data_IF_646468653980
#
_entry.id   IF_646468653980
#
_cell.length_a   1.000
_cell.length_b   1.000
_cell.length_c   1.000
_cell.angle_alpha   90.00
_cell.angle_beta   90.00
_cell.angle_gamma   90.00
#
_symmetry.space_group_name_H-M   'P 1'
#
loop_
_entity.id
_entity.type
_entity.pdbx_description
1 polymer ?
#
# COMPACT_ATOMS: atom_id res chain seq x y z
N UNK A 1 31.06 0.33 12.90
CA UNK A 1 29.82 1.18 12.16
C UNK A 1 28.67 1.30 12.65
N UNK A 2 27.85 2.28 12.57
CA UNK A 2 26.68 3.04 13.03
C UNK A 2 25.90 1.57 13.35
N UNK A 3 25.40 0.49 12.39
CA UNK A 3 24.61 -0.90 12.30
C UNK A 3 25.34 -1.01 13.74
N UNK A 4 26.38 -1.57 13.69
CA UNK A 4 26.58 -2.14 14.07
C UNK A 4 26.52 -2.10 16.10
N UNK A 5 26.63 -0.72 16.22
CA UNK A 5 26.24 0.10 17.29
C UNK A 5 25.09 0.24 17.89
N UNK A 6 24.19 0.52 16.69
CA UNK A 6 22.66 -0.06 16.82
C UNK A 6 22.45 -1.19 17.02
N UNK A 7 22.51 -2.63 16.61
CA UNK A 7 22.51 -3.84 16.42
C UNK A 7 23.20 -4.09 18.09
N UNK A 8 23.68 -3.28 18.65
CA UNK A 8 24.37 -4.03 20.32
C UNK A 8 23.60 -3.48 21.25
N UNK A 9 23.53 -2.13 20.78
CA UNK A 9 22.56 -1.23 22.14
C UNK A 9 20.99 -1.32 21.86
N UNK A 10 19.92 -1.75 20.82
CA UNK A 10 18.63 -1.83 20.59
C UNK A 10 17.85 -2.91 21.29
N UNK A 11 18.50 -4.40 20.52
CA UNK A 11 17.65 -5.50 21.26
C UNK A 11 17.96 -5.34 22.96
N UNK A 12 19.06 -5.61 23.46
CA UNK A 12 19.12 -5.77 24.98
C UNK A 12 17.87 -4.72 25.67
N UNK A 13 18.05 -3.37 25.18
CA UNK A 13 17.05 -2.42 25.41
C UNK A 13 15.24 -3.06 25.20
N UNK A 14 14.95 -3.43 24.03
CA UNK A 14 13.82 -3.44 23.76
C UNK A 14 13.39 -5.44 24.60
N UNK A 15 14.55 -5.83 24.65
CA UNK A 15 14.26 -7.54 25.67
C UNK A 15 14.32 -7.05 26.82
N UNK A 16 14.40 -6.26 27.55
CA UNK A 16 14.04 -5.37 29.55
C UNK A 16 13.22 -4.64 29.34
N UNK A 17 12.88 -3.90 28.55
CA UNK A 17 11.70 -2.79 28.56
C UNK A 17 10.77 -2.73 27.83
N UNK A 18 10.91 -3.64 26.45
CA UNK A 18 9.32 -4.04 25.25
C UNK A 18 8.39 -4.58 26.01
N UNK A 19 7.27 -4.61 25.33
CA UNK A 19 6.19 -5.14 25.32
C UNK A 19 5.98 -6.52 24.80
N UNK A 20 6.67 -6.17 23.58
CA UNK A 20 6.66 -7.53 22.62
C UNK A 20 7.15 -8.48 23.13
N UNK A 21 6.61 -9.68 22.66
CA UNK A 21 7.00 -11.14 23.13
C UNK A 21 8.11 -11.83 22.53
N UNK A 22 8.80 -10.94 21.02
CA UNK A 22 9.22 -11.25 20.34
C UNK A 22 10.23 -9.91 19.65
N UNK A 23 11.39 -9.31 20.57
CA UNK A 23 11.99 -8.58 20.17
C UNK A 23 13.17 -8.90 19.02
N UNK A 24 12.70 -7.34 18.02
CA UNK A 24 14.25 -7.81 17.09
C UNK A 24 15.69 -8.03 17.38
N UNK A 25 16.17 -9.02 17.13
CA UNK A 25 17.30 -9.18 17.18
C UNK A 25 18.16 -8.70 16.24
N UNK A 26 19.78 -8.38 16.51
CA UNK A 26 20.80 -8.71 15.27
C UNK A 26 20.72 -10.28 14.08
N UNK A 27 21.25 -9.71 13.03
CA UNK A 27 21.33 -8.59 12.43
C UNK A 27 20.04 -8.10 11.93
N UNK A 28 19.97 -6.78 12.09
CA UNK A 28 18.29 -6.45 11.50
C UNK A 28 18.17 -6.11 10.12
N UNK A 29 17.02 -6.45 10.02
CA UNK A 29 16.54 -6.17 8.19
C UNK A 29 17.17 -4.91 8.12
N UNK A 30 18.10 -5.57 6.75
CA UNK A 30 18.90 -3.78 6.08
C UNK A 30 17.71 -3.67 4.82
N UNK A 31 16.95 -2.80 4.34
CA UNK A 31 16.59 -2.85 3.27
C UNK A 31 16.47 -1.07 3.02
N UNK A 32 17.30 -1.29 1.44
CA UNK A 32 17.79 -0.17 0.73
C UNK A 32 16.80 1.01 0.31
N UNK A 33 17.34 2.22 0.57
CA UNK A 33 16.08 3.26 0.32
C UNK A 33 15.11 2.93 -0.89
N UNK A 34 15.61 3.37 -1.81
CA UNK A 34 15.06 2.44 -3.25
C UNK A 34 13.86 1.70 -2.95
N UNK A 35 14.20 0.18 -2.68
CA UNK A 35 13.36 -0.41 -2.72
C UNK A 35 12.42 0.15 -1.71
N UNK A 36 12.82 0.23 -0.28
CA UNK A 36 11.51 1.07 0.53
C UNK A 36 10.55 1.78 0.00
N UNK A 37 10.98 3.09 -0.62
CA UNK A 37 9.84 3.58 -1.56
C UNK A 37 9.57 3.30 -2.43
N UNK A 38 9.70 2.04 -3.40
CA UNK A 38 9.35 1.38 -4.38
C UNK A 38 7.77 0.28 -3.89
N UNK A 39 8.50 -0.33 -2.89
CA UNK A 39 7.52 -1.35 -1.87
C UNK A 39 6.89 -0.87 -1.34
N UNK A 40 7.12 0.17 -0.25
CA UNK A 40 6.55 0.28 0.73
C UNK A 40 5.87 1.96 0.86
N UNK A 41 6.10 2.92 -0.06
CA UNK A 41 6.00 4.17 -0.13
C UNK A 41 6.55 4.87 1.12
N UNK A 42 7.18 4.26 1.67
CA UNK A 42 8.03 5.26 2.97
C UNK A 42 9.57 5.03 2.72
N UNK A 43 10.40 6.07 3.37
CA UNK A 43 11.96 6.10 4.08
C UNK A 43 11.97 4.83 5.49
N UNK A 44 10.23 5.03 6.06
CA UNK A 44 10.59 4.11 7.79
C UNK A 44 9.43 3.41 7.61
N UNK A 45 9.04 2.48 6.82
CA UNK A 45 7.98 1.26 6.62
C UNK A 45 7.97 1.02 7.34
N UNK A 46 6.23 0.63 8.60
CA UNK A 46 5.66 -0.42 9.19
C UNK A 46 5.96 -1.79 8.72
N UNK A 47 6.91 -2.68 8.88
CA UNK A 47 6.79 -4.12 8.39
C UNK A 47 5.58 -4.88 9.11
N UNK A 48 5.11 -4.81 10.49
CA UNK A 48 4.04 -5.09 10.76
C UNK A 48 2.68 -5.37 9.87
N UNK A 49 3.05 -4.28 8.77
CA UNK A 49 1.52 -4.53 7.59
C UNK A 49 2.19 -5.24 6.60
N UNK A 50 1.42 -6.24 5.83
CA UNK A 50 1.96 -7.35 5.45
C UNK A 50 1.68 -6.75 3.67
N UNK A 51 0.48 -5.55 3.38
CA UNK A 51 0.41 -5.12 2.39
C UNK A 51 1.99 -4.65 1.40
N UNK A 52 2.14 -4.21 0.50
CA UNK A 52 2.92 -3.80 -0.35
C UNK A 52 2.05 -2.70 -1.69
N UNK A 53 3.03 -1.98 -1.88
CA UNK A 53 2.76 -0.98 -3.09
C UNK A 53 3.28 -1.67 -4.44
N UNK A 54 2.46 -1.97 -5.49
CA UNK A 54 3.04 -2.24 -6.94
C UNK A 54 2.91 -1.20 -7.70
N UNK A 55 4.04 -1.31 -8.91
CA UNK A 55 3.77 -0.19 -9.98
C UNK A 55 2.77 -1.04 -11.17
N UNK A 56 1.91 0.24 -11.23
CA UNK A 56 0.79 -0.14 -12.64
C UNK A 56 0.90 0.70 -13.76
N UNK A 57 2.10 1.47 -13.69
CA UNK A 57 2.00 2.85 -14.72
C UNK A 57 1.92 2.27 -16.10
N UNK A 58 2.57 1.18 -16.30
CA UNK A 58 2.61 0.44 -17.78
C UNK A 58 1.30 0.12 -18.24
N UNK A 59 0.46 -0.51 -16.80
CA UNK A 59 -1.20 -1.36 -17.11
C UNK A 59 -2.21 -0.33 -17.30
N UNK A 60 -1.97 0.83 -16.48
CA UNK A 60 -3.39 1.56 -16.41
C UNK A 60 -3.20 2.98 -16.71
N UNK A 61 -1.61 3.29 -17.38
CA UNK A 61 -1.52 4.44 -17.93
C UNK A 61 -2.38 5.16 -19.02
N UNK A 62 -2.90 4.21 -19.89
CA UNK A 62 -3.54 4.14 -21.02
C UNK A 62 -5.27 3.98 -20.67
N UNK A 63 -5.53 3.87 -19.26
CA UNK A 63 -6.94 3.20 -19.36
C UNK A 63 -7.75 4.32 -19.90
N UNK A 64 -7.96 5.80 -20.37
CA UNK A 64 -8.61 6.51 -20.46
C UNK A 64 -9.33 7.30 -19.31
N UNK A 65 -8.55 7.23 -18.24
CA UNK A 65 -8.97 8.73 -16.68
C UNK A 65 -7.54 9.01 -16.60
N UNK A 66 -8.00 10.19 -17.42
CA UNK A 66 -7.33 11.65 -17.57
C UNK A 66 -6.31 11.70 -16.27
N UNK A 67 -6.42 11.83 -15.08
CA UNK A 67 -5.34 11.73 -13.79
C UNK A 67 -4.08 11.02 -13.89
N UNK A 68 -4.27 9.69 -14.82
CA UNK A 68 -3.12 8.61 -15.17
C UNK A 68 -2.44 8.79 -16.25
N UNK A 69 -2.97 9.57 -16.90
CA UNK A 69 -2.31 10.05 -18.17
C UNK A 69 -1.05 10.84 -17.96
N UNK A 70 0.30 9.93 -18.41
CA UNK A 70 1.65 10.36 -17.95
C UNK A 70 2.13 10.28 -16.84
N UNK A 71 1.74 9.76 -16.15
CA UNK A 71 2.12 9.60 -14.51
C UNK A 71 2.01 8.22 -13.76
N UNK A 72 3.19 8.28 -13.11
CA UNK A 72 2.97 7.19 -12.17
C UNK A 72 2.31 6.68 -11.16
N UNK A 73 1.83 5.53 -11.41
CA UNK A 73 0.96 4.82 -10.83
C UNK A 73 1.23 3.82 -9.95
N UNK A 74 0.85 3.83 -8.45
CA UNK A 74 0.93 2.67 -7.75
C UNK A 74 -0.30 2.00 -7.34
N UNK A 75 -0.61 0.67 -6.93
CA UNK A 75 -1.64 0.19 -6.34
C UNK A 75 -1.41 -0.59 -4.59
N UNK A 76 -2.33 -0.39 -3.67
CA UNK A 76 -2.22 -1.46 -2.92
C UNK A 76 -3.02 -2.04 -2.68
N UNK A 77 -2.78 -3.72 -3.20
CA UNK A 77 -4.12 -4.32 -3.32
C UNK A 77 -4.42 -4.81 -1.78
N UNK A 78 -5.48 -5.13 -0.90
CA UNK A 78 -6.14 -5.68 0.33
C UNK A 78 -7.16 -6.72 0.03
N UNK A 79 -6.43 -8.13 -0.05
CA UNK A 79 -7.71 -9.24 0.38
C UNK A 79 -8.67 -9.15 1.40
N UNK A 80 -9.79 -9.93 1.36
CA UNK A 80 -10.71 -9.79 2.46
C UNK A 80 -11.16 -8.43 2.65
N UNK A 81 -11.54 -7.68 2.25
CA UNK A 81 -11.87 -6.15 2.52
C UNK A 81 -13.51 -6.69 2.51
N UNK A 82 -14.12 -5.83 3.85
CA UNK A 82 -15.27 -5.54 4.25
C UNK A 82 -15.59 -4.31 4.69
N UNK A 83 -14.41 -3.28 4.16
CA UNK A 83 -15.15 -1.69 4.80
C UNK A 83 -15.55 -1.26 3.71
N UNK A 84 -16.72 -0.47 4.83
CA UNK A 84 -17.77 0.26 4.35
C UNK A 84 -17.62 1.67 2.95
N UNK A 85 -18.66 2.03 2.46
CA UNK A 85 -18.40 3.31 1.25
C UNK A 85 -17.54 4.33 2.30
N UNK A 86 -18.23 4.67 3.26
CA UNK A 86 -17.85 5.88 4.03
C UNK A 86 -16.35 5.41 4.58
N UNK A 87 -16.07 4.37 5.04
CA UNK A 87 -14.92 4.35 5.41
C UNK A 87 -13.94 4.15 3.91
N UNK A 88 -13.97 4.25 3.44
CA UNK A 88 -13.30 4.03 1.51
C UNK A 88 -13.51 5.42 1.45
N UNK A 89 -14.50 5.89 1.68
CA UNK A 89 -14.27 7.88 1.16
C UNK A 89 -13.29 8.67 2.55
N UNK A 90 -13.25 8.54 3.98
CA UNK A 90 -12.74 8.66 4.39
C UNK A 90 -11.01 8.52 4.35
N UNK A 91 -10.91 6.97 4.42
CA UNK A 91 -9.65 6.36 3.47
C UNK A 91 -8.89 7.20 2.92
N UNK A 92 -9.20 7.43 1.81
CA UNK A 92 -9.06 8.38 0.19
C UNK A 92 -8.87 9.77 1.11
N UNK A 93 -9.57 10.60 1.94
CA UNK A 93 -9.62 11.94 2.21
C UNK A 93 -8.24 11.87 3.03
N UNK A 94 -8.36 11.29 3.77
CA UNK A 94 -7.56 11.35 5.19
C UNK A 94 -5.67 10.38 4.22
N UNK A 95 -5.14 9.84 3.44
CA UNK A 95 -4.30 9.48 2.58
C UNK A 95 -4.58 11.03 1.83
N UNK A 96 -4.94 11.57 1.30
CA UNK A 96 -5.11 12.96 0.73
C UNK A 96 -4.34 14.18 1.65
N UNK A 97 -5.12 14.17 2.88
CA UNK A 97 -4.90 15.39 3.72
C UNK A 97 -3.46 14.97 3.94
N UNK A 98 -2.84 13.40 4.36
CA UNK A 98 -1.37 12.92 4.72
C UNK A 98 -0.54 13.40 3.32
N UNK A 99 -0.39 12.70 2.00
CA UNK A 99 0.28 13.61 1.01
C UNK A 99 0.50 14.40 0.24
N UNK A 100 -0.66 15.40 0.62
CA UNK A 100 -1.47 16.05 -0.55
C UNK A 100 -1.81 16.04 -1.89
N UNK A 101 -2.08 14.72 -2.31
CA UNK A 101 -2.68 13.89 -3.83
C UNK A 101 -3.45 13.25 -3.42
N UNK A 102 -4.09 13.13 -4.39
CA UNK A 102 -5.87 12.43 -4.53
C UNK A 102 -5.17 11.05 -5.00
N UNK A 103 -6.39 10.02 -3.59
CA UNK A 103 -6.12 8.64 -4.19
C UNK A 103 -7.56 8.49 -4.49
N UNK A 104 -7.14 7.33 -5.38
CA UNK A 104 -8.33 6.56 -5.94
C UNK A 104 -8.77 5.33 -5.34
N UNK A 105 -9.72 4.38 -6.10
CA UNK A 105 -9.74 3.03 -5.84
C UNK A 105 -10.88 2.34 -6.64
N UNK A 106 -10.52 0.74 -6.53
CA UNK A 106 -11.70 0.10 -7.31
C UNK A 106 -11.74 -1.27 -6.35
N UNK A 107 -12.72 -2.35 -6.34
CA UNK A 107 -12.93 -3.06 -6.13
C UNK A 107 -13.29 -4.56 -7.03
N UNK A 108 -12.64 -5.51 -6.46
CA UNK A 108 -13.67 -6.81 -7.48
C UNK A 108 -14.36 -7.10 -6.15
N UNK A 109 -15.80 -7.38 -7.18
CA UNK A 109 -16.77 -8.25 -6.21
C UNK A 109 -16.65 -9.96 -5.59
N UNK A 110 -17.44 -10.61 -5.26
CA UNK A 110 -17.69 -11.71 -5.13
C UNK A 110 -17.53 -12.77 -6.64
N UNK A 111 -18.30 -11.68 -7.47
CA UNK A 111 -18.68 -12.61 -8.91
C UNK A 111 -17.44 -12.51 -9.47
N UNK A 112 -16.27 -11.73 -8.88
CA UNK A 112 -15.02 -11.29 -9.64
C UNK A 112 -15.12 -10.10 -10.94
N UNK A 113 -16.29 -9.45 -10.41
CA UNK A 113 -16.38 -8.11 -11.49
C UNK A 113 -15.69 -6.77 -10.78
N UNK A 114 -14.96 -6.26 -11.70
CA UNK A 114 -14.50 -4.48 -11.27
C UNK A 114 -15.58 -3.65 -10.83
N UNK A 115 -15.56 -3.16 -9.92
CA UNK A 115 -16.87 -2.30 -9.60
C UNK A 115 -16.33 -0.90 -8.46
N UNK A 116 -17.19 -0.05 -8.15
CA UNK A 116 -16.97 0.97 -7.32
C UNK A 116 -15.62 1.59 -8.17
N UNK A 117 -15.57 3.22 -7.26
CA UNK A 117 -14.07 4.19 -7.94
C UNK A 117 -14.34 4.35 -9.49
N UNK A 118 -13.27 4.28 -9.29
CA UNK A 118 -12.91 4.05 -11.14
C UNK A 118 -13.02 3.14 -12.09
N UNK A 119 -13.28 2.01 -11.56
CA UNK A 119 -13.87 0.45 -12.26
C UNK A 119 -14.41 0.74 -13.64
N UNK A 120 -15.16 1.36 -14.02
CA UNK A 120 -15.56 1.91 -15.61
C UNK A 120 -14.43 1.99 -16.40
N UNK A 121 -13.56 2.65 -16.07
CA UNK A 121 -12.41 3.18 -16.86
C UNK A 121 -11.60 1.84 -17.09
N UNK A 122 -11.84 0.79 -16.23
CA UNK A 122 -10.65 -0.39 -16.10
C UNK A 122 -11.82 -1.48 -16.98
N UNK A 123 -12.43 -1.49 -17.16
CA UNK A 123 -13.70 -2.82 -17.47
C UNK A 123 -12.72 -3.33 -19.08
N UNK A 124 -11.87 -2.64 -19.80
CA UNK A 124 -11.22 -2.98 -21.22
C UNK A 124 -10.14 -3.66 -20.42
N UNK A 125 -9.50 -3.90 -19.68
CA UNK A 125 -8.05 -4.25 -19.12
C UNK A 125 -8.26 -5.03 -18.09
N UNK A 126 -9.48 -5.30 -17.91
CA UNK A 126 -9.75 -6.38 -16.58
C UNK A 126 -9.23 -7.65 -16.32
N UNK A 127 -8.94 -8.42 -17.08
CA UNK A 127 -7.91 -9.58 -16.92
C UNK A 127 -6.57 -9.49 -16.96
N UNK A 128 -6.29 -8.75 -17.59
CA UNK A 128 -4.85 -7.91 -16.94
C UNK A 128 -4.49 -7.85 -15.85
N UNK A 129 -5.39 -6.75 -15.39
CA UNK A 129 -5.40 -6.21 -14.04
C UNK A 129 -5.30 -7.65 -13.29
N UNK A 130 -6.40 -8.47 -13.29
CA UNK A 130 -6.61 -9.47 -12.74
C UNK A 130 -5.49 -10.46 -12.12
N UNK A 131 -4.44 -10.74 -13.38
CA UNK A 131 -3.38 -11.28 -13.76
C UNK A 131 -2.23 -10.63 -13.06
N UNK A 132 -2.29 -9.00 -13.43
CA UNK A 132 -0.96 -8.39 -12.90
C UNK A 132 -0.94 -8.40 -11.64
N UNK A 133 -2.18 -8.23 -10.84
CA UNK A 133 -2.32 -7.82 -9.36
C UNK A 133 -2.58 -9.12 -8.55
N UNK A 134 -2.92 -10.20 -9.32
CA UNK A 134 -2.84 -11.24 -8.39
C UNK A 134 -4.48 -11.30 -7.86
N UNK A 135 -6.01 -10.76 -8.63
CA UNK A 135 -6.36 -10.09 -7.85
C UNK A 135 -7.36 -11.51 -7.44
N UNK A 136 -7.79 -11.50 -6.62
CA UNK A 136 -9.20 -12.74 -6.06
C UNK A 136 -10.56 -11.73 -5.59
N UNK A 137 -11.63 -12.94 -5.60
CA UNK A 137 -13.05 -12.01 -4.85
C UNK A 137 -12.53 -11.42 -3.86
N UNK A 138 -13.76 -10.25 -3.69
CA UNK A 138 -13.44 -9.24 -2.49
C UNK A 138 -11.94 -8.69 -2.00
N UNK A 139 -11.03 -8.71 -3.35
CA UNK A 139 -10.01 -7.52 -3.41
C UNK A 139 -10.66 -6.13 -3.64
N UNK A 140 -10.00 -5.28 -2.40
CA UNK A 140 -9.80 -3.54 -2.53
C UNK A 140 -8.21 -3.44 -3.34
N UNK A 141 -8.39 -2.32 -4.15
CA UNK A 141 -6.94 -1.62 -4.61
C UNK A 141 -7.44 -0.55 -4.76
N UNK A 142 -6.46 0.08 -3.51
CA UNK A 142 -6.28 1.61 -4.14
C UNK A 142 -5.24 2.61 -4.53
N UNK A 143 -5.29 2.96 -5.08
CA UNK A 143 -4.70 3.73 -6.04
C UNK A 143 -4.21 5.23 -6.34
N UNK A 144 -2.68 5.55 -6.05
CA UNK A 144 -2.36 6.99 -6.25
C UNK A 144 -2.51 7.09 -7.55
N UNK A 145 -1.74 8.11 -8.44
CA UNK A 145 -1.17 8.86 -8.96
C UNK A 145 -0.16 10.10 -9.10
N UNK A 146 0.86 10.31 -10.07
CA UNK A 146 1.47 11.71 -9.71
C UNK A 146 2.81 11.53 -10.09
N UNK A 147 3.62 12.23 -10.10
CA UNK A 147 5.31 12.23 -10.21
C UNK A 147 5.57 11.03 -9.50
N UNK A 148 6.53 10.35 -9.51
CA UNK A 148 7.17 9.04 -8.79
C UNK A 148 6.66 9.14 -7.94
N UNK A 149 7.72 10.37 -6.67
CA UNK A 149 7.72 10.65 -5.48
C UNK A 149 6.09 10.55 -5.07
N UNK A 150 5.61 11.73 -5.29
CA UNK A 150 3.84 11.93 -4.74
C UNK A 150 3.43 10.35 -4.83
N UNK A 151 3.25 9.94 -6.33
CA UNK A 151 2.49 8.28 -6.03
C UNK A 151 3.25 7.52 -5.37
N UNK A 152 4.33 7.47 -4.89
CA UNK A 152 5.27 6.42 -3.71
C UNK A 152 4.40 7.20 -2.39
N UNK A 153 4.77 7.74 -2.44
CA UNK A 153 4.12 9.07 -0.67
C UNK A 153 2.58 8.60 -0.60
N UNK A 154 1.90 9.21 -1.55
CA UNK A 154 0.22 8.11 -1.70
C UNK A 154 0.31 6.96 -0.61
N UNK A 155 0.61 6.32 -1.67
CA UNK A 155 0.81 4.74 -1.63
C UNK A 155 0.97 4.11 -0.16
N UNK A 156 2.24 4.87 0.08
CA UNK A 156 2.82 4.90 1.60
C UNK A 156 1.88 5.04 2.65
N UNK A 157 1.03 6.41 2.28
CA UNK A 157 -0.28 6.65 3.28
C UNK A 157 -1.05 5.93 3.19
N UNK A 158 -1.93 5.18 1.65
CA UNK A 158 -2.69 3.99 1.70
C UNK A 158 -2.50 3.20 2.24
N UNK A 159 -1.54 2.79 2.08
CA UNK A 159 -0.75 1.08 2.82
C UNK A 159 -0.87 1.20 4.41
N UNK A 160 -0.41 2.24 5.19
CA UNK A 160 -0.69 2.23 6.24
C UNK A 160 -2.15 2.37 6.72
N UNK A 161 -2.74 3.43 6.08
CA UNK A 161 -4.36 3.31 6.27
C UNK A 161 -5.18 2.33 6.22
N UNK A 162 -4.55 1.72 5.49
CA UNK A 162 -5.67 -0.08 4.87
C UNK A 162 -4.83 -0.82 6.18
N UNK A 163 -3.68 -1.21 6.81
CA UNK A 163 -3.43 -1.93 7.88
C UNK A 163 -3.83 -1.54 8.99
N UNK A 164 -3.87 -0.46 9.54
CA UNK A 164 -5.21 0.05 10.57
C UNK A 164 -6.83 -0.16 10.47
N UNK A 165 -6.85 0.07 9.20
CA UNK A 165 -8.40 -0.19 8.96
C UNK A 165 -8.52 -2.02 9.24
N UNK A 166 -7.89 -2.67 8.14
CA UNK A 166 -7.76 -4.31 7.75
C UNK A 166 -6.73 -4.89 9.12
N UNK A 167 -7.25 -5.24 9.97
CA UNK A 167 -6.48 -6.04 10.96
C UNK A 167 -5.62 -6.92 10.98
N UNK A 168 -6.29 -7.77 9.81
CA UNK A 168 -5.95 -8.94 9.23
C UNK A 168 -4.64 -8.62 8.39
N UNK A 169 -4.35 -7.65 8.15
CA UNK A 169 -3.09 -7.53 7.83
C UNK A 169 -1.88 -6.61 8.46
N UNK A 170 -2.32 -6.82 9.35
CA UNK A 170 -0.99 -6.24 10.77
C UNK A 170 -0.86 -7.32 11.91
N UNK A 171 0.34 -7.51 11.37
CA UNK A 171 1.05 -8.03 13.05
C UNK A 171 0.97 -7.42 14.59
N UNK A 172 0.23 -7.84 15.72
CA UNK A 172 -0.01 -7.60 16.50
C UNK A 172 1.30 -7.54 17.83
#
# INVERSE_FOLDING_TARGET
DVFAVLEDVLPPIFAKYGTYSVASTAPFKRIPYLESMEVYGSDKPDLRIDLKCQDVTALLGDCGFGPFEGQTIKAVPVTDFTATRKQIDKLCADAEVISGNKAYWFKMDEKGELAGGIAKFLQGKKEEIIAALGLKPNTFVALSSGKKGAAQKTAGALRKLLGELCPNHMDK
#
